data_IF_355911722714
#
_entry.id   IF_355911722714
#
_cell.length_a   1.000
_cell.length_b   1.000
_cell.length_c   1.000
_cell.angle_alpha   90.00
_cell.angle_beta   90.00
_cell.angle_gamma   90.00
#
_symmetry.space_group_name_H-M   'P 1'
#
loop_
_entity.id
_entity.type
_entity.pdbx_description
1 polymer ?
#
# COMPACT_ATOMS: atom_id res chain seq x y z
N UNK A 1 1.83 -13.95 12.71
CA UNK A 1 0.85 -14.59 12.42
C UNK A 1 -0.10 -13.82 11.88
N UNK A 2 -0.38 -12.57 12.05
CA UNK A 2 -1.72 -12.29 11.28
C UNK A 2 -0.64 -10.84 11.00
N UNK A 3 0.12 -10.35 11.41
CA UNK A 3 1.19 -9.05 10.78
C UNK A 3 1.72 -9.56 9.82
N UNK A 4 2.53 -10.94 9.73
CA UNK A 4 3.35 -11.48 8.87
C UNK A 4 2.22 -11.61 7.64
N UNK A 5 0.62 -12.19 7.41
CA UNK A 5 0.05 -12.31 6.57
C UNK A 5 -0.11 -10.95 5.82
N UNK A 6 -0.23 -9.90 6.62
CA UNK A 6 -0.75 -8.21 6.24
C UNK A 6 1.16 -8.13 5.33
N UNK A 7 2.00 -8.31 6.21
CA UNK A 7 2.97 -8.00 5.09
C UNK A 7 3.67 -8.96 3.93
N UNK A 8 2.77 -9.92 3.53
CA UNK A 8 2.53 -10.71 2.58
C UNK A 8 1.71 -10.21 1.39
N UNK A 9 0.40 -9.93 2.11
CA UNK A 9 -0.65 -8.85 1.38
C UNK A 9 0.14 -7.54 0.71
N UNK A 10 0.85 -6.68 0.84
CA UNK A 10 1.17 -5.75 0.79
C UNK A 10 2.63 -6.05 0.18
N UNK A 11 3.35 -7.28 0.02
CA UNK A 11 4.46 -6.90 -0.31
C UNK A 11 5.99 -6.41 0.02
N UNK A 12 5.85 -6.34 1.16
CA UNK A 12 7.03 -5.92 2.35
C UNK A 12 7.54 -6.72 3.12
N UNK A 13 7.76 -7.93 2.71
CA UNK A 13 8.13 -8.72 3.56
C UNK A 13 9.90 -8.97 3.67
N UNK A 14 10.37 -8.19 2.31
CA UNK A 14 11.91 -8.40 2.27
C UNK A 14 12.32 -6.67 2.67
N UNK A 15 11.48 -5.58 3.64
CA UNK A 15 11.61 -4.84 4.02
C UNK A 15 11.45 -5.22 5.52
N UNK A 16 11.17 -5.55 5.90
CA UNK A 16 10.64 -5.97 7.39
C UNK A 16 11.20 -5.42 8.65
N UNK A 17 12.94 -5.38 8.52
CA UNK A 17 13.82 -5.08 8.89
C UNK A 17 14.67 -3.30 8.51
N UNK A 18 13.87 -2.85 7.77
CA UNK A 18 14.37 -1.80 7.19
C UNK A 18 13.90 -0.75 7.67
N UNK A 19 14.78 0.40 8.07
CA UNK A 19 14.32 1.54 8.75
C UNK A 19 13.03 2.64 7.29
N UNK A 20 11.94 2.75 8.26
CA UNK A 20 10.86 3.58 7.59
C UNK A 20 11.35 5.11 7.12
N UNK A 21 12.34 5.44 7.96
CA UNK A 21 13.08 7.19 7.30
C UNK A 21 12.18 8.01 6.95
N UNK A 22 12.47 9.27 6.59
CA UNK A 22 11.74 10.37 6.73
C UNK A 22 11.84 10.39 5.47
N UNK A 23 10.45 10.48 4.47
CA UNK A 23 10.10 11.06 3.28
C UNK A 23 10.85 11.91 2.13
N UNK A 24 11.32 11.94 1.46
CA UNK A 24 12.09 12.41 0.70
C UNK A 24 13.71 12.66 0.70
N UNK A 25 14.00 11.84 2.16
CA UNK A 25 15.23 12.38 2.69
C UNK A 25 15.64 10.59 2.81
N UNK A 26 15.31 9.39 3.39
CA UNK A 26 15.89 8.34 3.31
C UNK A 26 14.96 7.52 3.79
N UNK A 27 15.42 6.10 3.81
CA UNK A 27 14.35 4.89 3.90
C UNK A 27 13.87 4.59 3.34
N UNK A 28 12.48 4.58 3.34
CA UNK A 28 11.10 3.71 2.15
C UNK A 28 11.23 4.16 1.28
N UNK A 29 10.51 3.83 -0.27
CA UNK A 29 10.26 4.80 -1.35
C UNK A 29 9.27 5.40 -0.87
N UNK A 30 8.12 6.52 -1.81
CA UNK A 30 7.45 6.84 -1.52
C UNK A 30 5.73 5.67 -1.68
N UNK A 31 6.31 4.70 -2.61
CA UNK A 31 5.65 3.75 -3.18
C UNK A 31 5.66 2.51 -2.23
N UNK A 32 6.37 2.12 -1.48
CA UNK A 32 6.69 1.30 -0.39
C UNK A 32 6.18 2.09 1.19
N UNK A 33 5.95 3.59 1.05
CA UNK A 33 5.66 3.79 2.32
C UNK A 33 3.76 4.28 2.29
N UNK A 34 3.21 3.98 0.99
CA UNK A 34 2.16 3.79 0.95
C UNK A 34 1.13 2.12 1.03
N UNK A 35 2.31 1.40 0.49
CA UNK A 35 1.91 0.23 1.06
C UNK A 35 2.04 -0.15 2.72
N UNK A 36 2.89 0.44 2.82
CA UNK A 36 3.22 0.89 5.09
C UNK A 36 2.14 1.28 4.89
N UNK A 37 1.49 2.04 4.83
CA UNK A 37 0.17 3.21 5.43
C UNK A 37 -0.92 2.24 5.25
N UNK A 38 -1.43 1.35 4.02
CA UNK A 38 -2.49 0.20 3.75
C UNK A 38 -2.14 -0.88 4.69
N UNK A 39 -0.97 -1.27 5.27
CA UNK A 39 -0.73 -2.27 6.08
C UNK A 39 -0.89 -1.64 7.16
N UNK A 40 -0.87 -0.80 7.89
CA UNK A 40 -0.90 -0.35 8.82
C UNK A 40 -2.09 -0.41 9.55
N UNK A 41 -3.57 -0.14 8.38
CA UNK A 41 -5.55 0.08 8.31
C UNK A 41 -5.28 -0.96 8.38
N UNK A 42 -4.24 -1.87 7.33
CA UNK A 42 -5.39 -3.88 7.75
C UNK A 42 -4.96 -4.37 8.95
N UNK A 43 -4.09 -3.90 10.06
CA UNK A 43 -3.57 -4.55 10.88
C UNK A 43 -5.03 -4.60 11.85
N UNK A 44 -5.55 -3.86 11.95
CA UNK A 44 -7.11 -3.31 12.35
C UNK A 44 -7.65 -4.45 11.92
N UNK A 45 -7.83 -5.23 10.62
CA UNK A 45 -8.55 -6.49 10.50
C UNK A 45 -10.30 -6.17 9.75
N UNK A 46 -9.85 -4.80 9.11
CA UNK A 46 -11.21 -4.17 8.41
C UNK A 46 -11.84 -4.60 7.30
N UNK A 47 -13.25 -4.94 7.72
CA UNK A 47 -14.22 -5.39 6.71
C UNK A 47 -14.16 -4.57 5.62
N UNK A 48 -14.42 -3.83 5.67
CA UNK A 48 -14.60 -2.49 4.61
C UNK A 48 -13.48 -1.49 4.46
N UNK A 49 -12.84 -0.85 3.26
CA UNK A 49 -11.98 -0.10 3.84
C UNK A 49 -11.76 0.95 2.61
N UNK A 50 -11.85 2.18 3.10
CA UNK A 50 -11.76 3.50 2.31
C UNK A 50 -10.03 4.04 2.23
N UNK A 51 -10.04 4.13 0.43
CA UNK A 51 -8.64 4.75 -0.01
C UNK A 51 -8.68 6.29 -0.32
N UNK A 52 -8.42 7.24 -0.26
CA UNK A 52 -8.63 8.31 -0.75
C UNK A 52 -7.39 8.56 -1.86
N UNK A 53 -7.51 8.62 -2.71
CA UNK A 53 -6.54 8.49 -4.00
C UNK A 53 -4.97 8.21 -3.59
N UNK A 54 -5.08 6.64 -3.58
CA UNK A 54 -3.96 5.92 -3.60
C UNK A 54 -2.66 5.98 -4.21
N UNK A 55 -2.95 6.23 -5.43
CA UNK A 55 -2.31 6.52 -6.46
C UNK A 55 -1.42 7.49 -6.50
N UNK A 56 -2.06 8.75 -5.84
CA UNK A 56 -1.31 9.91 -5.62
C UNK A 56 -0.46 10.59 -5.73
N UNK A 57 0.73 10.99 -6.76
CA UNK A 57 2.35 11.47 -6.75
C UNK A 57 3.07 10.20 -7.01
N UNK A 58 2.67 9.25 -7.76
CA UNK A 58 3.78 7.94 -8.25
C UNK A 58 3.75 8.00 -9.28
N UNK A 59 4.57 7.57 -10.12
CA UNK A 59 4.21 7.06 -11.21
C UNK A 59 3.56 5.71 -11.66
N UNK A 60 3.67 5.74 -13.10
CA UNK A 60 2.64 4.75 -13.67
C UNK A 60 3.11 3.35 -13.19
N UNK A 61 3.97 2.73 -12.83
CA UNK A 61 4.88 1.51 -12.12
C UNK A 61 4.65 2.03 -10.79
N UNK A 62 5.34 2.78 -10.12
CA UNK A 62 5.01 2.18 -8.55
C UNK A 62 3.01 2.57 -8.52
N UNK A 63 2.19 3.46 -8.94
CA UNK A 63 1.06 3.43 -9.19
C UNK A 63 0.09 1.56 -9.10
N UNK A 64 0.67 0.84 -10.04
CA UNK A 64 0.41 -0.22 -10.25
C UNK A 64 1.01 -1.04 -9.03
N UNK A 65 2.17 -0.77 -8.47
CA UNK A 65 2.74 -1.81 -7.75
C UNK A 65 1.65 -1.58 -6.58
N UNK A 66 1.27 -0.56 -5.93
CA UNK A 66 0.19 0.24 -5.01
C UNK A 66 -1.37 -0.21 -5.27
N UNK A 67 -1.77 -0.52 -6.27
CA UNK A 67 -2.62 -1.40 -6.62
C UNK A 67 -3.17 -2.93 -6.55
N UNK A 68 -1.67 -3.21 -7.24
CA UNK A 68 -1.72 -5.09 -6.83
C UNK A 68 -2.21 -5.23 -5.24
N UNK A 69 -1.19 -4.04 -4.49
CA UNK A 69 -1.93 -4.62 -2.98
C UNK A 69 -3.02 -3.99 -2.63
N UNK A 70 -3.66 -3.38 -3.30
CA UNK A 70 -5.26 -3.05 -3.21
C UNK A 70 -5.91 -4.27 -3.68
N UNK A 71 -5.84 -4.85 -4.21
CA UNK A 71 -6.25 -6.09 -5.27
C UNK A 71 -6.17 -7.35 -4.23
N UNK A 72 -4.91 -7.27 -3.45
CA UNK A 72 -4.84 -8.66 -3.02
C UNK A 72 -5.45 -8.81 -1.80
N UNK A 73 -5.88 -7.20 -1.76
CA UNK A 73 -6.45 -7.03 -0.05
C UNK A 73 -8.16 -7.67 -0.36
N UNK A 74 -8.92 -7.07 -1.39
CA UNK A 74 -10.10 -7.97 -2.41
C UNK A 74 -9.81 -8.99 -2.45
N UNK A 75 -8.61 -9.60 -3.00
CA UNK A 75 -9.01 -10.84 -2.91
C UNK A 75 -9.23 -12.00 -1.20
N UNK A 76 -9.01 -11.07 -0.33
CA UNK A 76 -9.12 -11.89 0.66
C UNK A 76 -10.82 -12.17 1.89
N UNK A 77 -11.40 -11.28 0.74
CA UNK A 77 -12.50 -10.84 1.09
C UNK A 77 -13.38 -9.87 1.44
N UNK A 78 -12.25 -8.70 1.65
CA UNK A 78 -12.77 -7.18 2.04
C UNK A 78 -13.01 -6.27 1.13
N UNK A 79 -14.48 -5.58 1.62
CA UNK A 79 -14.27 -4.60 -0.01
C UNK A 79 -13.66 -3.30 0.26
N UNK A 80 -13.13 -2.83 -1.00
CA UNK A 80 -12.26 -1.68 -1.10
C UNK A 80 -13.24 -0.65 -1.62
N UNK A 81 -13.11 0.64 -1.07
CA UNK A 81 -13.60 1.58 -2.00
C UNK A 81 -12.73 2.94 -1.84
N UNK A 82 -12.51 3.20 -3.42
CA UNK A 82 -11.22 4.28 -3.53
C UNK A 82 -11.73 5.12 -4.68
N UNK A 83 -11.14 6.54 -4.33
CA UNK A 83 -11.03 7.40 -5.57
C UNK A 83 -9.41 7.53 -5.81
N UNK A 84 -9.48 7.64 -7.43
CA UNK A 84 -8.29 7.59 -7.88
C UNK A 84 -8.24 8.58 -8.89
N UNK A 85 -7.60 9.59 -9.54
CA UNK A 85 -7.18 10.79 -9.84
C UNK A 85 -6.21 10.06 -11.04
N UNK A 86 -6.19 10.16 -12.00
CA UNK A 86 -5.49 9.71 -13.33
C UNK A 86 -4.08 10.20 -12.71
N UNK A 87 -3.29 8.94 -12.62
CA UNK A 87 -2.10 9.56 -13.04
C UNK A 87 -1.42 9.85 -13.95
N UNK A 88 -0.82 11.43 -14.68
CA UNK A 88 -0.69 11.66 -15.64
C UNK A 88 0.78 10.95 -16.39
N UNK A 89 0.34 10.96 -17.47
CA UNK A 89 1.62 10.10 -18.85
C UNK A 89 3.14 10.88 -18.73
N UNK A 90 2.74 11.79 -18.30
CA UNK A 90 3.71 13.11 -17.93
C UNK A 90 4.88 12.56 -17.43
#
# INVERSE_FOLDING_TARGET
>A
MFVDEVMGLVELNPLKDALVGLPGVNGLSTEQRKRLTIAVELVANPSIIFMDEPTSGLDARAAAIVMRTVRNTVDTGRTVVCTIHQPSID
#
